data_IF_052591926051
#
_entry.id   IF_052591926051
#
_cell.length_a   1.000
_cell.length_b   1.000
_cell.length_c   1.000
_cell.angle_alpha   90.00
_cell.angle_beta   90.00
_cell.angle_gamma   90.00
#
_symmetry.space_group_name_H-M   'P 1'
#
loop_
_entity.id
_entity.type
_entity.pdbx_description
1 polymer ?
#
# COMPACT_ATOMS: atom_id res chain seq x y z
N UNK A 1 -15.44 18.23 47.68
CA UNK A 1 -14.96 19.92 47.57
C UNK A 1 -15.20 21.24 46.74
N UNK A 2 -15.94 21.52 46.82
CA UNK A 2 -16.56 22.66 46.09
C UNK A 2 -15.68 24.41 45.77
N UNK A 3 -15.36 24.28 44.47
CA UNK A 3 -15.33 26.01 44.18
C UNK A 3 -15.20 25.21 42.63
N UNK A 4 -15.77 26.70 41.67
CA UNK A 4 -16.07 27.69 41.52
C UNK A 4 -15.49 28.66 40.43
N UNK A 5 -15.93 28.95 39.55
CA UNK A 5 -16.50 29.93 38.36
C UNK A 5 -15.17 31.13 38.20
N UNK A 6 -15.56 31.84 37.08
CA UNK A 6 -16.08 33.15 36.74
C UNK A 6 -16.19 32.69 34.90
N UNK A 7 -16.92 33.72 34.49
CA UNK A 7 -17.90 35.25 34.59
C UNK A 7 -18.59 35.19 33.51
N UNK A 8 -19.58 36.15 33.51
CA UNK A 8 -20.23 37.24 32.84
C UNK A 8 -20.29 37.20 30.78
N UNK A 9 -21.43 37.57 30.32
CA UNK A 9 -22.25 38.66 30.27
C UNK A 9 -23.56 38.34 29.85
N UNK A 10 -24.65 39.12 29.61
CA UNK A 10 -25.46 40.06 28.22
C UNK A 10 -25.43 39.30 26.69
N UNK A 11 -26.59 39.36 26.48
CA UNK A 11 -27.63 40.15 25.62
C UNK A 11 -28.83 39.72 25.50
N UNK A 12 -29.88 40.17 26.05
CA UNK A 12 -31.53 39.87 25.38
C UNK A 12 -31.53 40.94 24.26
N UNK A 13 -32.55 41.19 23.40
CA UNK A 13 -34.26 40.68 23.98
C UNK A 13 -34.97 40.03 22.76
N UNK A 14 -36.18 39.61 23.42
CA UNK A 14 -37.54 39.85 22.92
C UNK A 14 -37.63 39.48 21.81
N UNK A 15 -38.85 38.63 21.55
CA UNK A 15 -40.17 38.31 20.60
C UNK A 15 -41.39 39.08 20.96
N UNK A 16 -42.23 39.49 20.09
CA UNK A 16 -44.06 39.70 19.89
C UNK A 16 -44.73 41.01 20.35
N UNK A 17 -45.59 41.23 19.55
CA UNK A 17 -46.57 41.82 19.11
C UNK A 17 -46.56 43.43 19.49
N UNK A 18 -46.83 44.36 18.46
CA UNK A 18 -48.48 45.37 18.38
C UNK A 18 -48.78 45.43 16.71
N UNK A 19 -49.83 45.50 16.53
CA UNK A 19 -51.13 46.25 17.29
C UNK A 19 -52.87 46.45 16.34
N UNK A 20 -53.83 45.64 16.01
CA UNK A 20 -55.20 46.01 15.58
C UNK A 20 -55.52 47.25 16.33
N UNK A 21 -55.71 48.15 15.06
CA UNK A 21 -56.46 49.17 15.16
C UNK A 21 -56.83 49.82 14.04
N UNK A 22 -57.56 50.08 12.49
CA UNK A 22 -59.18 51.00 13.07
C UNK A 22 -59.02 52.02 13.17
N UNK A 23 -59.23 53.10 12.40
CA UNK A 23 -59.94 53.84 12.08
C UNK A 23 -60.19 54.74 10.86
N UNK A 24 -60.77 54.94 9.98
CA UNK A 24 -61.66 56.02 8.85
C UNK A 24 -59.87 57.31 8.60
N UNK A 25 -60.27 57.35 6.99
CA UNK A 25 -61.08 58.87 7.12
C UNK A 25 -60.95 58.73 5.07
N UNK A 26 -62.93 58.67 4.63
CA UNK A 26 -63.45 58.78 3.40
C UNK A 26 -63.40 60.03 3.09
N UNK A 27 -62.50 60.48 2.16
CA UNK A 27 -63.03 61.91 1.37
C UNK A 27 -63.06 61.18 -0.09
N UNK A 28 -64.41 61.28 -0.41
CA UNK A 28 -64.36 61.60 -1.98
C UNK A 28 -64.46 62.91 -2.14
N UNK A 29 -64.25 63.08 -3.08
CA UNK A 29 -65.07 63.82 -4.40
C UNK A 29 -64.50 63.74 -5.72
N UNK A 30 -65.01 63.34 -6.80
CA UNK A 30 -64.70 63.05 -8.39
C UNK A 30 -64.73 64.53 -9.20
N UNK A 31 -63.78 64.41 -9.85
CA UNK A 31 -64.07 65.33 -10.85
C UNK A 31 -63.05 64.44 -12.56
N UNK A 32 -63.58 63.77 -13.37
CA UNK A 32 -63.35 63.49 -14.46
C UNK A 32 -62.30 64.18 -15.84
N UNK A 33 -62.15 63.70 -16.77
CA UNK A 33 -61.38 63.77 -17.84
C UNK A 33 -59.81 64.43 -17.74
N UNK A 34 -59.07 62.58 -17.86
CA UNK A 34 -58.86 62.75 -19.40
C UNK A 34 -57.95 61.30 -19.28
N UNK A 35 -58.29 60.10 -18.95
CA UNK A 35 -57.89 58.87 -19.08
C UNK A 35 -57.76 58.38 -20.38
N UNK A 36 -56.76 58.78 -21.69
CA UNK A 36 -56.56 58.03 -22.60
C UNK A 36 -55.15 57.87 -22.55
N UNK A 37 -54.51 56.52 -22.91
CA UNK A 37 -53.22 56.29 -22.65
C UNK A 37 -51.98 56.02 -22.01
N UNK A 38 -52.46 56.28 -20.91
CA UNK A 38 -51.69 55.63 -19.80
C UNK A 38 -51.46 54.14 -19.26
N UNK A 39 -52.69 53.69 -19.10
CA UNK A 39 -52.61 52.40 -18.10
C UNK A 39 -52.34 51.05 -19.45
N UNK A 40 -52.86 51.33 -20.64
CA UNK A 40 -52.27 50.21 -21.92
C UNK A 40 -50.59 50.34 -21.89
N UNK A 41 -50.25 51.81 -21.93
CA UNK A 41 -48.80 51.53 -22.36
C UNK A 41 -48.02 51.24 -20.82
N UNK A 42 -48.60 51.05 -19.85
CA UNK A 42 -47.82 50.67 -18.44
C UNK A 42 -47.76 48.88 -18.50
N UNK A 43 -49.06 48.43 -18.80
CA UNK A 43 -49.44 47.18 -18.73
C UNK A 43 -48.66 46.29 -20.20
N UNK A 44 -48.81 47.19 -21.19
CA UNK A 44 -48.13 46.59 -22.96
C UNK A 44 -46.71 47.24 -22.23
N UNK A 45 -45.84 48.15 -21.54
CA UNK A 45 -44.85 47.96 -20.90
C UNK A 45 -44.16 46.79 -20.07
N UNK A 46 -45.36 46.05 -19.28
CA UNK A 46 -44.86 45.68 -18.16
C UNK A 46 -44.68 44.08 -18.49
N UNK A 47 -46.12 43.81 -19.74
CA UNK A 47 -46.11 42.30 -20.30
C UNK A 47 -44.95 42.18 -21.81
N UNK A 48 -44.08 43.32 -21.90
CA UNK A 48 -43.09 43.49 -23.06
C UNK A 48 -41.87 43.01 -22.22
N UNK A 49 -41.78 43.56 -20.78
CA UNK A 49 -40.66 43.24 -19.75
C UNK A 49 -40.86 41.74 -19.49
N UNK A 50 -42.23 41.45 -18.88
CA UNK A 50 -42.00 40.22 -18.48
C UNK A 50 -41.84 39.35 -19.67
N UNK A 51 -42.48 39.22 -20.94
CA UNK A 51 -42.12 38.35 -21.99
C UNK A 51 -40.94 38.37 -22.67
N UNK A 52 -39.53 39.66 -22.35
CA UNK A 52 -38.40 39.63 -22.65
C UNK A 52 -37.60 38.83 -21.51
N UNK A 53 -38.07 38.88 -20.32
CA UNK A 53 -37.34 37.86 -19.61
C UNK A 53 -37.09 36.33 -19.97
N UNK A 54 -39.29 36.00 -20.23
CA UNK A 54 -39.06 34.91 -20.18
C UNK A 54 -38.57 34.10 -21.33
N UNK A 55 -38.01 34.74 -23.05
CA UNK A 55 -38.02 34.67 -24.01
C UNK A 55 -36.44 34.52 -23.59
N UNK A 56 -35.69 35.03 -22.66
CA UNK A 56 -34.10 35.04 -22.15
C UNK A 56 -33.65 34.02 -21.29
N UNK A 57 -34.96 33.60 -20.09
CA UNK A 57 -34.73 32.39 -19.70
C UNK A 57 -35.05 30.92 -20.63
N UNK A 58 -35.71 31.32 -21.34
CA UNK A 58 -36.31 30.21 -22.08
C UNK A 58 -34.83 29.63 -23.04
N UNK A 59 -34.31 30.53 -23.62
CA UNK A 59 -33.06 30.77 -23.99
C UNK A 59 -31.72 29.96 -23.51
N UNK A 60 -31.82 30.58 -22.64
CA UNK A 60 -30.77 29.95 -21.28
C UNK A 60 -30.87 28.55 -21.01
N UNK A 61 -32.07 27.91 -20.17
CA UNK A 61 -33.00 26.84 -20.36
C UNK A 61 -32.65 25.83 -21.59
N UNK A 62 -33.08 26.23 -23.23
CA UNK A 62 -31.94 25.19 -23.64
C UNK A 62 -30.75 24.93 -23.65
N UNK A 63 -30.25 26.43 -23.62
CA UNK A 63 -28.74 25.77 -24.06
C UNK A 63 -28.41 25.30 -22.85
N UNK A 64 -28.48 25.08 -21.59
CA UNK A 64 -27.94 24.45 -20.85
C UNK A 64 -28.43 23.06 -21.05
N UNK A 65 -29.87 23.17 -21.33
CA UNK A 65 -30.17 21.26 -21.31
C UNK A 65 -29.19 20.87 -22.78
N UNK A 66 -29.08 21.49 -24.13
CA UNK A 66 -28.23 21.33 -24.74
C UNK A 66 -26.95 20.84 -24.48
N UNK A 67 -26.58 21.89 -23.66
CA UNK A 67 -25.20 21.25 -23.38
C UNK A 67 -24.86 19.89 -22.18
N UNK A 68 -26.14 19.79 -21.77
CA UNK A 68 -26.31 18.48 -20.74
C UNK A 68 -26.13 17.24 -21.50
N UNK A 69 -26.99 17.68 -22.77
CA UNK A 69 -26.78 16.19 -23.82
C UNK A 69 -25.63 15.91 -24.71
N UNK A 70 -25.09 17.24 -25.02
CA UNK A 70 -23.58 17.23 -25.51
C UNK A 70 -22.70 18.50 -25.32
N UNK A 71 -21.96 17.94 -24.52
CA UNK A 71 -20.94 19.23 -24.26
C UNK A 71 -19.69 19.51 -24.65
N UNK A 72 -19.57 18.57 -25.79
CA UNK A 72 -18.57 18.56 -26.59
C UNK A 72 -19.21 19.84 -27.97
N UNK A 73 -20.08 20.04 -27.70
CA UNK A 73 -20.57 21.60 -28.67
C UNK A 73 -21.07 22.96 -28.48
N UNK A 74 -20.72 22.76 -27.24
CA UNK A 74 -20.28 23.89 -26.01
C UNK A 74 -20.57 25.29 -27.26
N UNK A 75 -19.38 25.49 -27.90
CA UNK A 75 -18.80 26.97 -28.82
C UNK A 75 -20.15 27.00 -29.73
N UNK A 76 -20.91 25.96 -30.62
CA UNK A 76 -22.30 25.83 -31.15
C UNK A 76 -23.28 26.56 -30.43
N UNK A 77 -23.44 26.04 -29.24
CA UNK A 77 -24.23 25.87 -28.46
C UNK A 77 -24.29 27.75 -27.42
N UNK A 78 -23.50 28.26 -27.25
CA UNK A 78 -23.25 29.40 -26.77
C UNK A 78 -23.28 30.47 -28.20
N UNK A 79 -22.72 30.38 -29.25
CA UNK A 79 -23.38 31.21 -30.46
C UNK A 79 -24.41 30.86 -30.83
N UNK A 80 -25.02 29.93 -30.77
CA UNK A 80 -26.28 30.07 -31.28
C UNK A 80 -27.76 30.68 -29.84
N UNK A 81 -26.98 30.63 -28.67
CA UNK A 81 -27.63 31.02 -27.51
C UNK A 81 -27.50 32.71 -27.54
N UNK A 82 -26.44 33.24 -27.88
CA UNK A 82 -25.81 34.51 -28.48
C UNK A 82 -27.29 35.25 -29.51
N UNK A 83 -26.90 34.63 -30.70
CA UNK A 83 -28.04 34.64 -31.59
C UNK A 83 -29.49 34.84 -30.98
N UNK A 84 -29.99 34.20 -30.57
CA UNK A 84 -31.30 33.93 -30.15
C UNK A 84 -31.42 34.53 -28.87
N UNK A 85 -30.75 35.45 -28.39
CA UNK A 85 -30.89 36.51 -27.27
C UNK A 85 -31.59 37.84 -28.44
N UNK A 86 -32.63 38.87 -28.50
CA UNK A 86 -33.52 39.49 -29.24
C UNK A 86 -32.02 41.07 -28.88
N UNK A 87 -32.53 41.64 -29.65
CA UNK A 87 -31.76 43.04 -29.76
C UNK A 87 -32.31 43.76 -28.53
N UNK A 88 -33.66 43.29 -27.47
CA UNK A 88 -34.00 44.02 -25.94
C UNK A 88 -33.94 43.17 -25.24
N UNK A 89 -33.24 42.07 -25.15
CA UNK A 89 -32.40 41.40 -24.21
C UNK A 89 -31.89 42.03 -23.61
N UNK A 90 -31.40 42.37 -22.09
CA UNK A 90 -30.33 43.10 -21.34
C UNK A 90 -28.71 42.85 -22.54
N UNK A 91 -28.89 43.66 -22.67
CA UNK A 91 -27.16 44.09 -23.05
C UNK A 91 -26.34 43.75 -22.52
N UNK A 92 -26.53 43.48 -21.11
CA UNK A 92 -25.46 42.70 -19.61
C UNK A 92 -25.51 40.98 -19.69
N UNK A 93 -26.92 40.55 -20.30
CA UNK A 93 -26.71 39.06 -20.34
C UNK A 93 -25.88 38.52 -21.56
N UNK A 94 -25.89 39.21 -22.33
CA UNK A 94 -25.40 39.06 -23.71
C UNK A 94 -23.86 39.53 -24.05
N UNK A 95 -23.76 40.44 -23.19
CA UNK A 95 -22.11 40.59 -22.67
C UNK A 95 -21.45 39.62 -22.03
N UNK A 96 -22.31 39.05 -20.66
CA UNK A 96 -21.78 38.07 -19.87
C UNK A 96 -21.63 36.73 -20.55
N UNK A 97 -22.44 36.30 -21.81
CA UNK A 97 -21.89 34.97 -22.50
C UNK A 97 -20.98 35.10 -23.50
N UNK A 98 -20.77 36.42 -24.12
CA UNK A 98 -19.68 36.54 -24.96
C UNK A 98 -18.27 36.61 -24.45
N UNK A 99 -17.94 37.26 -23.10
CA UNK A 99 -17.22 37.05 -22.56
C UNK A 99 -17.06 35.61 -21.93
N UNK A 100 -18.04 34.79 -21.62
CA UNK A 100 -17.86 34.05 -20.86
C UNK A 100 -17.06 32.79 -22.33
N UNK A 101 -17.73 33.16 -23.91
CA UNK A 101 -17.44 32.33 -24.59
C UNK A 101 -15.69 32.94 -25.22
N UNK A 102 -15.45 33.64 -24.99
CA UNK A 102 -14.17 34.16 -25.34
C UNK A 102 -12.89 33.87 -24.09
N UNK A 103 -13.38 33.81 -22.99
CA UNK A 103 -12.49 33.10 -21.90
C UNK A 103 -12.37 31.58 -22.09
N UNK A 104 -13.90 30.82 -22.11
CA UNK A 104 -13.89 29.52 -22.16
C UNK A 104 -12.72 29.37 -24.17
N UNK A 105 -12.66 30.13 -24.60
CA UNK A 105 -11.83 29.86 -26.00
C UNK A 105 -10.17 30.27 -25.40
N UNK A 106 -9.96 30.82 -24.60
CA UNK A 106 -8.75 31.72 -24.20
C UNK A 106 -8.07 30.65 -23.20
N UNK A 107 -9.27 29.78 -22.34
CA UNK A 107 -8.54 28.55 -21.31
C UNK A 107 -8.20 27.41 -22.10
N UNK A 108 -8.29 27.30 -23.63
CA UNK A 108 -8.14 26.16 -24.53
C UNK A 108 -6.65 26.39 -24.67
N UNK A 109 -5.64 27.50 -24.99
CA UNK A 109 -4.78 27.85 -25.64
C UNK A 109 -3.86 27.71 -24.37
N UNK A 110 -3.66 27.25 -23.14
CA UNK A 110 -2.96 27.33 -21.93
C UNK A 110 -3.15 25.90 -21.21
N UNK A 111 -3.83 25.29 -21.58
CA UNK A 111 -4.44 23.74 -20.62
C UNK A 111 -5.34 22.95 -21.36
N UNK A 112 -4.70 22.49 -22.15
CA UNK A 112 -4.56 21.47 -23.02
C UNK A 112 -4.54 19.98 -22.61
N UNK A 113 -5.16 19.95 -21.30
CA UNK A 113 -5.16 18.94 -20.45
C UNK A 113 -6.41 18.45 -19.64
N UNK A 114 -7.43 19.70 -20.52
CA UNK A 114 -8.76 19.10 -19.95
C UNK A 114 -9.02 18.73 -21.04
N UNK A 115 -10.23 17.19 -21.30
CA UNK A 115 -10.53 17.16 -22.42
C UNK A 115 -11.99 18.25 -22.84
N UNK A 116 -12.73 18.07 -23.65
CA UNK A 116 -13.57 19.16 -24.57
C UNK A 116 -14.74 18.76 -23.23
N UNK A 117 -15.26 18.13 -22.88
CA UNK A 117 -16.21 17.75 -22.20
C UNK A 117 -16.41 18.85 -21.11
N UNK A 118 -15.24 18.43 -20.55
CA UNK A 118 -14.91 19.91 -19.08
C UNK A 118 -14.74 21.40 -19.58
N UNK A 119 -15.44 21.93 -20.40
CA UNK A 119 -15.60 22.81 -21.16
C UNK A 119 -16.85 23.24 -21.54
N UNK A 120 -17.74 22.75 -21.70
CA UNK A 120 -19.20 22.51 -22.05
C UNK A 120 -19.63 22.07 -20.25
N UNK A 121 -18.93 21.42 -19.55
CA UNK A 121 -19.97 21.72 -18.06
C UNK A 121 -19.71 23.04 -17.20
N UNK A 122 -17.84 23.92 -17.65
CA UNK A 122 -17.99 24.80 -17.03
C UNK A 122 -18.95 26.14 -17.73
N UNK A 123 -19.14 25.76 -18.95
CA UNK A 123 -20.12 26.68 -19.42
C UNK A 123 -21.68 26.74 -19.27
N UNK A 124 -21.94 25.09 -18.99
CA UNK A 124 -23.16 25.17 -18.17
C UNK A 124 -23.48 25.66 -17.19
N UNK A 125 -22.39 25.60 -16.22
CA UNK A 125 -22.35 25.97 -14.95
C UNK A 125 -22.45 27.29 -15.25
N UNK A 126 -21.72 28.33 -15.70
CA UNK A 126 -21.93 29.65 -15.95
C UNK A 126 -23.25 29.92 -16.41
N UNK A 127 -24.23 29.38 -17.51
CA UNK A 127 -25.23 29.82 -17.99
C UNK A 127 -26.55 29.28 -16.52
N UNK A 128 -26.06 28.39 -16.09
CA UNK A 128 -26.85 28.68 -15.02
C UNK A 128 -26.77 29.60 -13.89
N UNK A 129 -25.15 30.34 -14.02
CA UNK A 129 -25.42 31.03 -12.86
C UNK A 129 -25.78 32.69 -13.34
N UNK A 130 -26.08 32.99 -14.42
CA UNK A 130 -26.34 33.86 -14.81
C UNK A 130 -27.93 33.81 -15.09
N UNK A 131 -28.83 32.60 -15.32
CA UNK A 131 -30.38 32.48 -15.22
C UNK A 131 -30.46 32.61 -14.07
N UNK A 132 -29.99 32.58 -12.51
CA UNK A 132 -30.25 32.41 -11.33
C UNK A 132 -30.20 33.85 -10.99
N UNK A 133 -29.20 34.47 -11.61
CA UNK A 133 -29.07 36.14 -11.52
C UNK A 133 -29.90 36.73 -11.82
N UNK A 134 -30.25 36.71 -12.98
CA UNK A 134 -31.72 37.12 -13.84
C UNK A 134 -32.90 36.89 -13.10
N UNK A 135 -32.93 35.68 -12.60
CA UNK A 135 -34.23 35.34 -11.76
C UNK A 135 -34.38 35.16 -10.17
N UNK A 136 -33.08 36.21 -9.97
CA UNK A 136 -32.68 36.53 -8.42
C UNK A 136 -33.25 35.79 -7.48
N UNK A 137 -32.69 34.47 -7.70
CA UNK A 137 -32.45 33.02 -7.19
C UNK A 137 -31.27 33.02 -6.57
N UNK A 138 -30.94 32.53 -5.66
CA UNK A 138 -29.17 31.83 -4.78
C UNK A 138 -28.80 31.39 -5.91
N UNK A 139 -27.75 32.05 -6.46
CA UNK A 139 -26.69 31.61 -7.26
C UNK A 139 -25.68 30.41 -6.41
N UNK A 140 -25.92 29.34 -7.54
CA UNK A 140 -25.15 27.91 -7.39
C UNK A 140 -23.76 28.16 -7.38
N UNK A 141 -22.84 27.75 -6.34
CA UNK A 141 -21.44 27.27 -6.10
C UNK A 141 -21.37 26.79 -7.24
N UNK A 142 -19.94 27.13 -7.18
CA UNK A 142 -18.73 26.39 -8.87
C UNK A 142 -18.54 25.45 -8.02
N UNK A 143 -18.42 24.44 -8.70
CA UNK A 143 -17.91 22.90 -8.50
C UNK A 143 -16.29 22.96 -9.34
N UNK A 144 -15.45 22.74 -8.25
CA UNK A 144 -14.10 22.48 -8.97
C UNK A 144 -14.40 21.64 -9.84
N UNK A 145 -13.23 21.60 -10.90
CA UNK A 145 -13.16 20.63 -12.30
C UNK A 145 -11.68 19.75 -12.20
N UNK A 146 -11.48 18.49 -11.74
CA UNK A 146 -10.30 17.99 -11.92
C UNK A 146 -10.34 17.17 -13.44
N UNK A 147 -8.30 17.39 -13.85
CA UNK A 147 -8.29 17.11 -15.28
C UNK A 147 -7.74 16.27 -15.49
N UNK A 148 -6.12 16.09 -14.45
CA UNK A 148 -5.46 14.92 -13.98
C UNK A 148 -5.07 15.28 -12.69
N UNK A 149 -3.95 14.37 -12.42
CA UNK A 149 -3.45 13.67 -10.96
C UNK A 149 -2.02 13.03 -11.20
N UNK A 150 -1.15 14.31 -11.04
CA UNK A 150 0.23 13.98 -11.76
C UNK A 150 1.29 13.19 -10.13
N UNK A 151 1.22 12.15 -9.78
CA UNK A 151 0.88 10.81 -10.06
C UNK A 151 -0.33 10.40 -10.18
N UNK A 152 -0.35 9.58 -10.79
CA UNK A 152 -2.11 8.89 -10.89
C UNK A 152 -2.46 8.38 -9.67
N UNK A 153 -1.61 7.57 -9.06
CA UNK A 153 -1.65 6.82 -7.58
C UNK A 153 -0.34 7.17 -7.15
N UNK A 154 -0.34 6.95 -5.95
CA UNK A 154 0.93 6.80 -5.00
C UNK A 154 1.63 5.32 -4.31
N UNK A 155 2.15 4.96 -5.02
CA UNK A 155 3.14 3.65 -4.87
C UNK A 155 4.33 3.53 -3.76
N UNK A 156 3.72 2.76 -2.88
CA UNK A 156 4.61 2.71 -1.77
C UNK A 156 5.57 1.95 -2.03
N UNK A 157 5.76 0.78 -2.82
CA UNK A 157 6.73 0.32 -3.75
C UNK A 157 8.55 1.24 -3.94
N UNK A 158 8.06 2.68 -4.43
CA UNK A 158 8.75 3.77 -4.68
C UNK A 158 9.54 3.98 -3.21
N UNK A 159 10.92 4.66 -3.49
CA UNK A 159 11.55 5.32 -2.35
C UNK A 159 11.04 6.59 -1.84
N UNK A 160 10.72 6.87 -1.05
CA UNK A 160 9.85 8.24 -0.28
C UNK A 160 10.48 9.02 -1.21
N UNK A 161 11.37 9.37 -1.21
CA UNK A 161 12.23 10.76 -2.22
C UNK A 161 11.79 10.82 -3.24
N UNK A 162 10.88 9.65 -3.89
CA UNK A 162 10.31 9.70 -5.00
C UNK A 162 8.67 9.96 -5.02
N UNK A 163 8.10 10.18 -3.94
CA UNK A 163 6.70 9.89 -3.80
C UNK A 163 6.20 10.81 -2.68
N UNK A 164 6.81 12.48 -2.89
CA UNK A 164 6.58 13.74 -2.26
C UNK A 164 5.78 14.40 -2.49
N UNK A 165 4.96 14.32 -3.66
CA UNK A 165 3.93 15.49 -4.07
C UNK A 165 2.94 14.22 -4.90
N UNK A 166 1.44 15.03 -4.73
CA UNK A 166 0.57 14.71 -5.72
C UNK A 166 0.38 16.61 -6.11
N UNK A 167 0.20 16.07 -7.24
CA UNK A 167 -0.03 18.11 -8.56
C UNK A 167 -1.45 17.40 -8.94
N UNK A 168 -2.09 17.95 -8.74
CA UNK A 168 -3.58 18.14 -9.22
C UNK A 168 -3.99 19.21 -10.06
N UNK A 169 -4.42 19.19 -11.44
CA UNK A 169 -4.68 20.24 -12.53
C UNK A 169 -5.96 20.13 -12.80
N UNK A 170 -6.33 21.53 -13.05
CA UNK A 170 -7.93 22.02 -12.90
C UNK A 170 -8.58 22.90 -12.78
N UNK A 171 -9.50 23.39 -12.48
CA UNK A 171 -10.16 24.55 -12.55
C UNK A 171 -11.28 25.15 -11.45
N UNK A 172 -11.01 26.55 -11.04
CA UNK A 172 -11.50 26.97 -10.13
C UNK A 172 -11.28 26.21 -8.55
N UNK A 173 -10.14 25.89 -8.55
CA UNK A 173 -9.49 25.58 -7.61
C UNK A 173 -9.26 26.30 -6.51
N UNK A 174 -9.24 27.72 -6.40
CA UNK A 174 -9.18 29.55 -5.48
C UNK A 174 -10.59 29.65 -5.34
N UNK A 175 -11.69 29.25 -5.75
CA UNK A 175 -13.20 29.76 -5.51
C UNK A 175 -13.60 28.74 -4.19
N UNK A 176 -13.65 28.03 -4.47
CA UNK A 176 -14.17 26.80 -3.48
C UNK A 176 -13.27 26.14 -2.12
N UNK A 177 -13.43 25.80 -1.03
CA UNK A 177 -13.28 25.25 -0.32
C UNK A 177 -12.96 23.29 -0.79
N UNK A 178 -12.02 23.20 -0.72
CA UNK A 178 -11.70 21.44 -0.77
C UNK A 178 -10.62 20.92 -0.14
N UNK A 179 -11.65 19.88 0.34
CA UNK A 179 -11.19 18.96 1.32
C UNK A 179 -10.40 17.32 0.64
N UNK A 180 -9.74 17.38 1.50
CA UNK A 180 -9.03 16.05 1.32
C UNK A 180 -8.67 15.05 2.55
N UNK A 181 -9.06 13.91 2.18
CA UNK A 181 -9.51 12.86 3.28
C UNK A 181 -8.17 11.55 2.88
N UNK A 182 -7.61 10.81 3.77
CA UNK A 182 -6.75 9.67 3.80
C UNK A 182 -7.45 8.59 4.41
N UNK A 183 -7.64 7.90 3.80
CA UNK A 183 -8.39 6.94 4.15
C UNK A 183 -7.37 5.42 4.51
N UNK A 184 -7.74 4.96 5.92
CA UNK A 184 -6.66 3.75 5.98
C UNK A 184 -7.94 2.46 6.26
N UNK A 185 -7.63 1.48 6.60
CA UNK A 185 -8.20 0.14 6.68
C UNK A 185 -9.20 0.28 8.04
N UNK A 186 -9.30 1.04 8.38
CA UNK A 186 -10.38 1.20 10.03
C UNK A 186 -10.77 3.06 10.12
N UNK A 187 -10.30 3.76 9.33
CA UNK A 187 -10.68 5.24 9.85
C UNK A 187 -10.40 6.01 8.61
N UNK A 188 -10.70 7.43 8.84
CA UNK A 188 -10.65 8.60 7.78
C UNK A 188 -10.05 9.45 8.18
N UNK A 189 -8.81 9.91 7.94
CA UNK A 189 -8.49 11.18 8.41
C UNK A 189 -8.55 12.59 7.55
N UNK A 190 -8.99 13.32 7.85
CA UNK A 190 -8.74 15.20 7.17
C UNK A 190 -7.49 15.43 7.18
N UNK A 191 -6.48 15.55 6.07
CA UNK A 191 -5.60 15.79 5.49
C UNK A 191 -5.15 17.02 4.93
N UNK A 192 -6.84 17.64 4.77
CA UNK A 192 -6.78 19.41 3.96
C UNK A 192 -5.10 20.66 4.33
N UNK A 193 -4.65 20.08 5.68
CA UNK A 193 -4.07 20.71 5.91
C UNK A 193 -2.66 21.06 4.68
N UNK A 194 -2.38 19.68 4.39
CA UNK A 194 -1.27 19.49 3.69
C UNK A 194 -1.33 19.75 1.84
N UNK A 195 -2.67 20.72 2.41
CA UNK A 195 -3.27 21.03 0.65
C UNK A 195 -2.61 22.56 -0.13
N UNK A 196 -1.98 22.26 -0.41
CA UNK A 196 -1.43 24.06 -0.83
C UNK A 196 -2.22 24.33 -2.62
N UNK A 197 -2.89 25.57 -2.28
CA UNK A 197 -3.42 26.23 -3.65
C UNK A 197 -2.71 26.96 -4.40
N UNK A 198 -1.93 26.51 -5.37
CA UNK A 198 -0.66 27.57 -6.04
C UNK A 198 -0.82 28.69 -7.16
N UNK A 199 -2.43 28.06 -7.81
CA UNK A 199 -3.15 28.82 -8.53
C UNK A 199 -4.94 28.76 -8.37
N UNK A 200 -5.53 29.52 -9.60
CA UNK A 200 -6.70 28.91 -9.98
C UNK A 200 -6.94 27.69 -10.86
N UNK A 201 -5.98 27.05 -11.04
CA UNK A 201 -5.49 25.77 -12.10
C UNK A 201 -4.90 24.64 -11.43
N UNK A 202 -4.07 24.55 -10.34
CA UNK A 202 -2.64 23.95 -9.97
C UNK A 202 -3.24 24.15 -8.40
N UNK A 203 -3.11 22.37 -7.50
CA UNK A 203 -2.92 22.41 -6.19
C UNK A 203 -1.48 21.46 -6.16
N UNK A 204 -1.47 21.73 -5.02
CA UNK A 204 -0.37 20.25 -4.65
C UNK A 204 -0.29 19.37 -3.04
N UNK A 205 -0.71 18.85 -3.47
CA UNK A 205 -0.47 17.53 -1.77
C UNK A 205 0.93 17.38 -1.54
N UNK A 206 1.25 17.62 -0.01
CA UNK A 206 2.63 17.04 0.24
C UNK A 206 2.33 15.84 0.86
N UNK A 207 3.38 15.14 0.40
CA UNK A 207 3.85 13.26 0.48
C UNK A 207 4.87 13.54 1.01
N UNK A 208 5.94 14.30 1.57
CA UNK A 208 7.07 14.72 2.15
C UNK A 208 7.37 14.31 3.65
N UNK A 209 8.20 14.42 3.95
CA UNK A 209 8.77 14.22 5.72
C UNK A 209 7.56 15.00 6.65
N UNK A 210 7.09 16.08 6.38
CA UNK A 210 6.15 16.91 6.91
C UNK A 210 4.95 16.95 6.43
N UNK A 211 4.24 15.85 5.23
CA UNK A 211 3.25 16.17 4.73
C UNK A 211 2.32 15.06 5.09
N UNK A 212 1.42 14.59 4.36
CA UNK A 212 0.22 13.53 4.98
C UNK A 212 0.68 12.46 5.02
N UNK A 213 0.10 11.79 6.15
CA UNK A 213 1.25 10.95 7.09
C UNK A 213 0.58 9.23 6.42
N UNK A 214 1.09 8.84 5.39
CA UNK A 214 0.92 7.76 4.24
C UNK A 214 1.64 7.08 5.23
N UNK A 215 0.98 5.57 5.17
CA UNK A 215 1.61 4.46 5.68
C UNK A 215 1.25 3.14 5.13
N UNK A 216 1.16 1.88 5.80
CA UNK A 216 1.13 0.53 5.43
C UNK A 216 -0.21 0.28 5.23
N UNK A 217 -1.42 1.02 5.97
CA UNK A 217 -2.80 0.87 6.02
C UNK A 217 -3.35 1.42 5.39
N UNK A 218 -2.47 2.30 4.57
CA UNK A 218 -3.23 3.74 3.98
C UNK A 218 -3.74 2.77 2.60
N UNK A 219 -5.15 3.18 2.36
CA UNK A 219 -5.61 2.87 0.88
C UNK A 219 -5.76 4.19 0.18
N UNK A 220 -6.46 5.00 0.16
CA UNK A 220 -6.66 6.06 -0.72
C UNK A 220 -6.90 7.29 -0.21
N UNK A 221 -6.33 8.25 -1.25
CA UNK A 221 -6.55 9.68 -0.94
C UNK A 221 -7.93 9.98 -1.90
N UNK A 222 -9.01 10.85 -1.35
CA UNK A 222 -10.00 10.98 -1.70
C UNK A 222 -10.17 12.97 -1.90
N UNK A 223 -10.52 13.41 -2.69
CA UNK A 223 -10.79 14.98 -2.82
C UNK A 223 -12.32 15.07 -3.03
N UNK A 224 -12.40 15.87 -1.87
CA UNK A 224 -13.92 16.13 -1.72
C UNK A 224 -14.07 17.38 -1.73
N UNK A 225 -15.71 17.76 -2.29
CA UNK A 225 -16.04 19.18 -2.95
C UNK A 225 -17.56 18.99 -2.30
N UNK A 226 -18.20 20.16 -0.92
CA UNK A 226 -19.46 19.81 -0.40
C UNK A 226 -19.70 18.52 0.16
N UNK A 227 -18.57 17.80 0.74
CA UNK A 227 -18.81 16.17 1.17
C UNK A 227 -18.90 15.24 0.22
N UNK A 228 -19.07 15.70 -1.38
CA UNK A 228 -19.04 14.74 -2.49
C UNK A 228 -17.53 14.80 -2.74
N UNK A 229 -17.43 13.32 -3.00
CA UNK A 229 -15.76 12.76 -3.78
C UNK A 229 -16.12 13.60 -5.14
N UNK A 230 -15.15 13.83 -5.41
CA UNK A 230 -14.53 14.38 -6.97
C UNK A 230 -13.15 13.70 -7.42
N UNK A 231 -12.47 13.41 -6.63
CA UNK A 231 -11.78 12.42 -7.06
C UNK A 231 -11.12 11.19 -5.97
N UNK A 232 -10.35 10.22 -6.80
CA UNK A 232 -9.79 8.80 -5.48
C UNK A 232 -8.20 8.74 -5.94
N UNK A 233 -7.36 8.84 -5.52
CA UNK A 233 -6.32 8.22 -5.70
C UNK A 233 -5.86 6.94 -5.15
N UNK A 234 -5.57 6.17 -5.49
CA UNK A 234 -4.95 4.92 -5.06
C UNK A 234 -3.88 4.74 -4.65
N UNK A 235 -3.34 4.49 -3.23
CA UNK A 235 -2.42 4.27 -2.68
C UNK A 235 -1.89 2.79 -2.37
N UNK A 236 -1.03 2.33 -3.27
CA UNK A 236 -0.59 0.91 -4.33
C UNK A 236 0.15 0.52 -3.09
N UNK A 237 0.15 -0.55 -2.31
CA UNK A 237 0.96 -1.17 -1.27
C UNK A 237 2.34 -1.97 -1.69
N UNK A 238 3.34 -2.03 -1.30
CA UNK A 238 4.33 -2.84 -1.64
C UNK A 238 3.97 -4.03 -1.00
N UNK A 239 3.92 -5.31 -2.42
CA UNK A 239 3.94 -6.82 -2.64
C UNK A 239 4.94 -7.22 -0.95
N UNK A 240 3.92 -8.41 -0.73
CA UNK A 240 5.20 -9.11 0.68
C UNK A 240 6.50 -9.23 0.10
N UNK A 241 7.57 -8.63 0.42
CA UNK A 241 9.26 -8.47 -0.15
C UNK A 241 9.90 -10.10 0.34
N UNK A 242 10.71 -9.87 -0.60
CA UNK A 242 11.43 -11.68 -0.41
C UNK A 242 11.95 -11.42 0.53
N UNK A 243 12.28 -12.78 1.48
CA UNK A 243 13.28 -12.93 3.00
C UNK A 243 14.46 -12.73 2.56
N UNK A 244 14.88 -12.20 3.36
CA UNK A 244 16.90 -11.94 3.61
C UNK A 244 17.09 -13.51 3.71
N UNK A 245 18.08 -13.80 3.01
CA UNK A 245 19.08 -14.61 2.81
C UNK A 245 20.40 -14.22 3.88
N UNK A 246 21.47 -15.56 4.11
CA UNK A 246 22.68 -14.88 4.39
C UNK A 246 23.10 -16.52 5.14
N UNK A 247 24.77 -17.09 4.26
CA UNK A 247 25.26 -17.71 4.91
C UNK A 247 25.66 -17.36 6.03
N UNK A 248 26.03 -18.70 6.92
CA UNK A 248 26.42 -18.39 8.30
C UNK A 248 27.44 -19.71 8.72
N UNK A 249 28.58 -19.56 8.38
CA UNK A 249 29.44 -20.38 9.22
C UNK A 249 29.21 -20.70 10.12
N UNK A 250 29.30 -22.33 10.68
CA UNK A 250 29.00 -22.69 11.88
C UNK A 250 30.43 -23.02 12.76
N UNK A 251 30.39 -22.87 13.53
CA UNK A 251 32.01 -23.20 14.45
C UNK A 251 31.77 -24.27 15.60
N UNK A 252 31.60 -25.14 15.31
CA UNK A 252 31.50 -26.72 16.29
C UNK A 252 32.05 -26.62 17.43
N UNK A 253 31.88 -27.43 18.80
CA UNK A 253 32.55 -27.78 19.61
C UNK A 253 33.82 -28.60 19.05
N UNK A 254 35.24 -28.33 19.25
CA UNK A 254 36.48 -28.72 18.75
C UNK A 254 36.62 -30.64 18.20
N UNK A 255 35.46 -31.36 18.96
CA UNK A 255 35.22 -32.16 19.31
C UNK A 255 34.22 -33.05 20.04
N UNK A 256 33.70 -34.37 19.67
CA UNK A 256 32.84 -35.00 20.03
C UNK A 256 33.34 -36.25 20.71
N UNK A 257 33.52 -37.02 21.48
CA UNK A 257 33.41 -37.97 22.49
C UNK A 257 32.38 -38.89 22.47
N UNK A 258 31.80 -40.56 22.22
CA UNK A 258 31.21 -41.33 22.15
C UNK A 258 31.69 -43.28 22.56
N UNK A 259 31.09 -43.27 23.25
CA UNK A 259 30.99 -44.83 23.71
C UNK A 259 29.74 -45.79 23.62
N UNK A 260 29.65 -46.33 22.61
CA UNK A 260 28.40 -47.07 22.10
C UNK A 260 28.24 -48.00 23.69
N UNK A 261 26.89 -48.43 23.87
CA UNK A 261 26.42 -49.15 24.80
C UNK A 261 26.43 -50.58 24.42
N UNK A 262 27.27 -51.77 25.32
CA UNK A 262 26.74 -53.35 25.46
C UNK A 262 25.63 -53.69 24.76
N UNK A 263 25.52 -54.08 23.72
CA UNK A 263 24.36 -54.97 23.99
C UNK A 263 24.13 -56.58 23.55
N UNK A 264 25.47 -57.08 23.20
CA UNK A 264 25.74 -58.70 23.08
C UNK A 264 26.74 -58.95 23.96
N UNK A 265 27.30 -60.10 24.45
CA UNK A 265 28.74 -60.91 24.20
C UNK A 265 29.23 -60.98 25.63
N UNK A 266 30.39 -61.11 26.16
CA UNK A 266 30.93 -61.00 27.83
C UNK A 266 31.53 -59.85 27.93
N UNK A 267 31.36 -58.84 26.19
CA UNK A 267 32.45 -57.15 26.63
C UNK A 267 33.65 -57.41 26.43
N UNK A 268 34.19 -58.49 26.22
CA UNK A 268 35.67 -57.95 25.95
C UNK A 268 35.85 -58.98 24.18
N UNK A 269 36.76 -58.27 23.76
CA UNK A 269 36.87 -58.57 22.46
C UNK A 269 38.65 -59.93 21.91
N UNK A 270 39.35 -59.82 23.35
CA UNK A 270 40.45 -60.45 23.01
C UNK A 270 41.36 -60.80 21.99
N UNK A 271 41.30 -59.43 21.45
CA UNK A 271 42.22 -59.80 19.79
C UNK A 271 41.21 -60.45 18.88
N UNK A 272 40.22 -60.61 18.95
CA UNK A 272 39.24 -61.24 17.66
C UNK A 272 39.19 -59.99 17.02
N UNK A 273 39.61 -58.78 17.13
CA UNK A 273 38.58 -57.54 16.87
C UNK A 273 38.24 -56.31 17.26
N UNK A 274 37.29 -55.75 17.03
CA UNK A 274 36.42 -55.68 16.34
C UNK A 274 36.33 -55.23 15.10
N UNK A 275 35.35 -55.51 13.92
CA UNK A 275 34.63 -54.96 13.57
C UNK A 275 34.07 -53.79 13.72
N UNK A 276 34.48 -52.43 13.03
CA UNK A 276 33.80 -51.36 13.37
C UNK A 276 32.92 -50.37 12.07
N UNK A 277 31.75 -49.78 12.52
CA UNK A 277 31.29 -48.80 11.51
C UNK A 277 30.94 -47.74 12.78
N UNK A 278 31.08 -46.69 11.47
CA UNK A 278 30.95 -45.58 12.17
C UNK A 278 29.64 -44.77 10.81
N UNK A 279 28.96 -44.10 11.11
CA UNK A 279 27.64 -43.31 10.69
C UNK A 279 27.86 -41.32 11.62
N UNK A 280 27.51 -40.42 10.88
CA UNK A 280 27.49 -39.22 11.09
C UNK A 280 26.90 -38.40 10.32
N UNK A 281 25.67 -37.68 11.03
CA UNK A 281 24.37 -37.42 9.92
C UNK A 281 24.61 -35.89 10.51
N UNK A 282 24.13 -34.80 9.99
CA UNK A 282 23.59 -33.12 10.15
C UNK A 282 21.98 -33.55 9.45
N UNK A 283 21.03 -33.52 10.63
CA UNK A 283 19.82 -33.21 10.95
C UNK A 283 19.07 -31.96 10.84
N UNK A 284 18.46 -31.44 9.61
CA UNK A 284 18.07 -29.97 9.84
C UNK A 284 16.34 -30.32 10.25
N UNK A 285 16.04 -29.54 11.41
CA UNK A 285 14.89 -29.66 11.77
C UNK A 285 14.42 -28.16 11.44
N UNK A 286 14.87 -27.38 10.52
CA UNK A 286 14.19 -25.75 10.47
C UNK A 286 14.56 -24.75 11.45
N UNK A 287 14.70 -24.80 12.77
CA UNK A 287 15.46 -24.13 13.18
C UNK A 287 16.37 -24.83 14.40
N UNK A 288 16.88 -26.05 14.32
CA UNK A 288 17.58 -26.98 15.02
C UNK A 288 19.07 -27.38 13.72
N UNK A 289 19.88 -27.80 13.84
CA UNK A 289 20.66 -29.24 13.58
C UNK A 289 20.97 -29.78 14.51
N UNK A 290 20.69 -31.40 14.23
CA UNK A 290 20.99 -31.85 15.26
C UNK A 290 22.17 -33.05 14.47
N UNK A 291 23.38 -33.48 15.03
CA UNK A 291 24.33 -34.07 15.22
C UNK A 291 23.89 -35.55 15.35
N UNK A 292 23.83 -36.68 14.58
CA UNK A 292 23.28 -37.70 14.57
C UNK A 292 24.57 -38.98 14.56
N UNK A 293 25.08 -39.13 15.44
CA UNK A 293 26.41 -40.13 15.56
C UNK A 293 25.82 -41.64 15.60
N UNK A 294 25.83 -42.46 15.02
CA UNK A 294 25.57 -44.26 14.93
C UNK A 294 27.28 -44.73 15.10
N UNK A 295 27.14 -45.88 16.04
CA UNK A 295 28.28 -46.25 15.51
C UNK A 295 28.26 -47.94 16.18
N UNK A 296 28.96 -48.90 15.76
CA UNK A 296 28.75 -50.21 16.18
C UNK A 296 30.06 -51.01 15.89
N UNK A 297 30.42 -51.47 17.21
CA UNK A 297 31.98 -52.29 17.24
C UNK A 297 31.16 -53.91 17.55
N UNK A 298 31.72 -55.00 16.53
CA UNK A 298 31.38 -56.20 16.66
C UNK A 298 32.69 -56.97 16.77
N UNK A 299 33.07 -58.37 17.49
CA UNK A 299 33.80 -59.30 17.16
C UNK A 299 33.68 -59.61 16.37
N UNK A 300 34.96 -60.47 15.37
CA UNK A 300 34.73 -60.86 14.48
C UNK A 300 34.58 -62.53 14.36
N UNK A 301 34.90 -63.13 15.80
CA UNK A 301 35.11 -64.14 16.14
C UNK A 301 34.15 -64.60 17.40
N UNK A 302 34.08 -65.87 17.47
CA UNK A 302 33.57 -66.15 19.18
C UNK A 302 31.81 -65.31 19.18
N UNK A 303 31.61 -65.55 20.57
CA UNK A 303 30.50 -64.63 21.13
C UNK A 303 29.95 -63.65 20.78
N UNK A 304 30.68 -62.87 19.83
CA UNK A 304 29.88 -61.66 18.72
C UNK A 304 30.22 -60.66 20.37
N UNK A 305 30.84 -60.23 21.19
CA UNK A 305 30.70 -59.39 21.70
C UNK A 305 30.70 -58.25 20.83
N UNK A 306 29.49 -57.11 21.08
CA UNK A 306 28.98 -55.96 20.37
C UNK A 306 29.09 -54.89 21.33
N UNK A 307 29.33 -53.75 21.01
CA UNK A 307 28.86 -52.41 21.23
C UNK A 307 28.48 -51.15 20.04
N UNK A 308 27.13 -51.00 20.46
CA UNK A 308 26.27 -50.66 19.26
C UNK A 308 25.37 -49.46 20.05
N UNK A 309 25.27 -48.36 19.18
CA UNK A 309 24.05 -47.15 19.64
C UNK A 309 24.39 -46.18 18.98
N UNK A 310 23.53 -45.05 19.69
CA UNK A 310 23.95 -43.62 18.76
C UNK A 310 23.86 -42.86 19.91
N UNK A 311 23.76 -41.65 19.55
CA UNK A 311 24.52 -40.22 20.20
C UNK A 311 23.68 -38.91 18.88
N UNK A 312 23.00 -38.56 20.13
CA UNK A 312 22.55 -37.21 19.18
C UNK A 312 22.25 -36.12 20.15
N UNK A 313 23.11 -34.65 19.26
CA UNK A 313 23.25 -33.57 20.33
C UNK A 313 23.13 -32.74 19.39
N UNK A 314 22.57 -31.75 20.11
CA UNK A 314 22.48 -30.44 19.07
C UNK A 314 23.20 -29.78 18.86
N UNK A 315 23.70 -29.43 17.23
CA UNK A 315 24.65 -29.05 16.65
C UNK A 315 24.76 -27.50 16.55
N UNK A 316 23.54 -27.10 16.30
CA UNK A 316 23.47 -25.58 16.19
C UNK A 316 22.20 -24.97 16.17
N UNK A 317 21.45 -23.83 16.30
CA UNK A 317 20.51 -22.97 16.65
C UNK A 317 20.62 -21.97 15.99
N UNK A 318 19.35 -21.62 14.92
CA UNK A 318 19.14 -20.50 14.46
C UNK A 318 19.48 -19.00 14.93
N UNK A 319 19.73 -18.28 15.11
CA UNK A 319 19.28 -17.14 15.73
C UNK A 319 17.57 -16.39 15.66
N UNK A 320 17.23 -15.93 16.48
CA UNK A 320 15.54 -15.19 16.31
C UNK A 320 15.31 -14.59 14.94
N UNK A 321 14.22 -14.92 14.62
CA UNK A 321 14.06 -14.17 13.51
C UNK A 321 14.38 -15.34 12.24
N UNK A 322 15.16 -15.97 12.02
CA UNK A 322 15.60 -16.79 11.23
C UNK A 322 15.27 -18.34 11.00
N UNK A 323 15.38 -19.06 10.29
CA UNK A 323 15.19 -20.54 9.74
C UNK A 323 16.14 -20.91 9.12
N UNK A 324 16.95 -22.17 9.14
CA UNK A 324 17.54 -22.83 8.42
C UNK A 324 17.12 -23.50 7.16
N UNK A 325 17.27 -23.20 5.95
CA UNK A 325 16.86 -23.39 5.21
C UNK A 325 17.77 -24.50 4.47
N UNK A 326 19.25 -24.78 4.14
CA UNK A 326 19.58 -25.76 3.93
C UNK A 326 21.03 -25.53 4.43
N UNK A 327 21.54 -26.51 5.00
CA UNK A 327 22.92 -26.93 4.84
C UNK A 327 23.95 -26.74 3.43
N UNK A 328 24.92 -25.36 3.53
CA UNK A 328 25.76 -24.96 1.83
C UNK A 328 26.46 -26.42 1.40
N UNK A 329 27.54 -26.49 2.92
CA UNK A 329 28.84 -27.18 2.72
C UNK A 329 28.28 -28.47 2.21
N UNK A 330 28.66 -29.34 1.01
CA UNK A 330 29.05 -30.37 1.35
C UNK A 330 27.90 -31.52 1.57
N UNK A 331 27.99 -32.55 1.67
CA UNK A 331 27.18 -33.93 2.06
C UNK A 331 26.52 -33.89 3.45
N UNK A 332 25.54 -33.81 4.00
CA UNK A 332 25.38 -34.04 5.36
C UNK A 332 25.55 -35.38 5.99
N UNK A 333 26.33 -35.94 5.73
CA UNK A 333 27.13 -36.98 5.82
C UNK A 333 28.31 -37.99 5.71
N UNK A 334 28.97 -37.97 7.16
CA UNK A 334 30.25 -39.19 6.91
C UNK A 334 30.03 -40.15 7.16
N UNK A 335 30.75 -40.81 7.38
CA UNK A 335 30.92 -42.67 7.43
C UNK A 335 32.47 -43.35 7.34
N UNK A 336 32.70 -44.35 8.23
CA UNK A 336 33.88 -44.92 8.19
C UNK A 336 33.48 -46.35 8.48
N UNK A 337 34.17 -47.29 8.07
CA UNK A 337 34.16 -48.85 8.27
C UNK A 337 35.49 -49.48 8.10
N UNK A 338 35.86 -50.25 8.95
CA UNK A 338 36.96 -50.87 9.32
C UNK A 338 37.20 -52.06 10.44
N UNK A 339 38.29 -53.04 9.88
CA UNK A 339 38.69 -53.91 11.14
C UNK A 339 39.84 -53.56 11.89
N UNK A 340 39.32 -53.46 13.32
CA UNK A 340 40.61 -53.20 14.60
C UNK A 340 41.08 -54.62 14.88
N UNK A 341 42.58 -54.29 14.12
CA UNK A 341 43.64 -55.82 14.65
C UNK A 341 44.93 -55.41 15.15
N UNK A 342 44.70 -54.29 16.24
CA UNK A 342 45.72 -53.75 17.60
C UNK A 342 45.08 -53.48 18.38
N UNK A 343 45.50 -53.01 19.47
CA UNK A 343 44.78 -51.96 20.51
C UNK A 343 45.44 -50.35 20.17
N UNK A 344 45.97 -49.68 19.40
CA UNK A 344 45.81 -48.48 19.16
C UNK A 344 45.06 -47.48 18.74
N UNK A 345 45.19 -46.35 18.68
CA UNK A 345 43.43 -45.70 18.07
C UNK A 345 43.61 -45.57 16.84
N UNK A 346 42.70 -45.88 15.79
CA UNK A 346 42.88 -45.78 14.59
C UNK A 346 42.05 -44.77 13.92
N UNK A 347 42.69 -44.06 13.10
CA UNK A 347 42.31 -42.60 12.13
C UNK A 347 41.87 -43.27 10.90
N UNK A 348 40.67 -42.58 11.09
CA UNK A 348 39.93 -42.83 10.02
C UNK A 348 39.62 -41.26 8.88
N UNK A 349 39.29 -41.00 8.03
CA UNK A 349 38.92 -39.83 7.23
C UNK A 349 37.64 -39.55 7.31
N UNK A 350 36.99 -38.30 7.73
CA UNK A 350 35.34 -38.59 7.50
C UNK A 350 35.14 -37.89 6.01
N UNK A 351 36.15 -37.68 5.26
CA UNK A 351 36.15 -36.71 3.52
C UNK A 351 36.16 -35.09 4.10
N UNK A 352 36.32 -34.41 3.01
CA UNK A 352 36.66 -32.84 3.17
C UNK A 352 35.00 -32.16 2.71
N UNK A 353 34.38 -33.16 2.51
CA UNK A 353 33.08 -32.98 2.12
C UNK A 353 31.66 -33.02 2.97
N UNK A 354 32.43 -33.82 4.03
CA UNK A 354 30.95 -34.25 5.01
C UNK A 354 31.03 -33.50 6.56
N UNK A 355 30.27 -33.88 7.27
CA UNK A 355 30.66 -32.54 8.71
C UNK A 355 31.89 -33.24 9.57
N UNK A 356 32.34 -34.57 9.27
CA UNK A 356 33.76 -35.10 9.82
C UNK A 356 34.83 -35.12 9.09
N UNK A 357 35.55 -34.50 10.09
CA UNK A 357 36.91 -34.31 8.79
C UNK A 357 37.74 -35.91 9.51
N UNK A 358 37.74 -36.20 10.57
CA UNK A 358 38.58 -37.65 11.21
C UNK A 358 37.66 -37.91 11.72
N UNK A 359 37.75 -39.34 12.00
CA UNK A 359 37.24 -40.62 13.11
C UNK A 359 38.36 -40.77 13.68
N UNK A 360 38.06 -40.56 14.96
CA UNK A 360 39.25 -41.59 16.12
C UNK A 360 38.70 -42.91 16.95
N UNK A 361 38.70 -43.56 16.29
CA UNK A 361 38.08 -45.02 17.00
C UNK A 361 39.35 -45.94 18.19
N UNK A 362 38.55 -45.95 19.15
CA UNK A 362 38.77 -46.69 20.59
C UNK A 362 38.33 -48.09 20.68
N UNK A 363 39.30 -49.38 19.87
CA UNK A 363 38.90 -50.41 19.74
C UNK A 363 38.94 -51.24 21.00
N UNK A 364 40.03 -52.36 21.18
CA UNK A 364 40.16 -53.30 21.99
C UNK A 364 41.54 -52.70 22.63
N UNK A 365 41.07 -53.34 24.29
CA UNK A 365 42.11 -53.14 25.35
C UNK A 365 42.44 -54.27 25.99
N UNK A 366 42.60 -54.57 27.28
CA UNK A 366 42.33 -55.47 28.20
C UNK A 366 41.63 -55.27 29.16
N UNK A 367 40.80 -56.52 29.34
CA UNK A 367 39.46 -56.35 29.99
C UNK A 367 38.35 -55.60 29.30
N UNK A 368 37.10 -55.42 30.35
CA UNK A 368 36.31 -55.31 29.60
C UNK A 368 35.72 -53.82 28.68
N UNK A 369 35.60 -54.07 27.27
CA UNK A 369 36.06 -52.76 26.63
C UNK A 369 34.17 -52.54 25.91
N UNK A 370 33.36 -53.75 25.43
CA UNK A 370 31.94 -53.47 24.96
C UNK A 370 31.34 -52.69 26.19
N UNK A 371 30.92 -51.54 25.83
CA UNK A 371 29.97 -50.14 26.71
C UNK A 371 30.78 -49.57 27.30
N UNK A 372 32.22 -49.42 27.84
CA UNK A 372 33.25 -48.85 28.60
C UNK A 372 34.49 -48.02 28.11
N UNK A 373 34.69 -48.71 27.22
CA UNK A 373 36.16 -47.92 26.21
C UNK A 373 35.86 -47.84 24.91
N UNK A 374 35.58 -49.14 24.14
CA UNK A 374 35.42 -49.01 22.55
C UNK A 374 34.44 -48.15 22.08
N UNK A 375 35.17 -47.01 21.51
CA UNK A 375 33.95 -45.55 21.05
C UNK A 375 34.84 -44.65 19.96
N UNK A 376 34.47 -44.26 19.94
CA UNK A 376 35.06 -42.76 18.98
C UNK A 376 35.14 -41.68 19.55
N UNK A 377 35.86 -40.75 18.92
CA UNK A 377 36.40 -39.43 18.82
C UNK A 377 35.73 -38.70 17.56
N UNK A 378 35.20 -37.72 17.31
CA UNK A 378 34.69 -37.03 15.98
C UNK A 378 35.46 -36.23 16.03
N UNK A 379 36.00 -35.21 14.80
CA UNK A 379 36.75 -33.84 14.78
C UNK A 379 35.77 -33.99 14.11
N UNK A 380 35.24 -32.13 13.69
CA UNK A 380 34.22 -31.39 12.83
C UNK A 380 35.16 -30.96 11.75
N UNK A 381 34.05 -30.88 10.61
CA UNK A 381 34.70 -29.65 9.59
C UNK A 381 34.06 -28.65 9.77
N UNK A 382 34.19 -27.55 9.54
CA UNK A 382 33.26 -26.21 9.61
C UNK A 382 32.40 -26.36 8.35
N UNK A 383 30.60 -25.85 8.43
CA UNK A 383 29.83 -26.08 7.89
C UNK A 383 29.33 -24.59 8.08
N UNK A 384 28.95 -24.41 6.91
CA UNK A 384 28.07 -23.62 6.32
C UNK A 384 26.77 -23.65 5.90
N UNK A 385 25.74 -22.93 6.91
CA UNK A 385 24.23 -23.16 6.82
C UNK A 385 23.51 -21.38 6.24
N UNK A 386 22.52 -21.79 5.13
CA UNK A 386 21.85 -21.07 4.79
C UNK A 386 20.74 -20.74 6.08
N UNK A 387 20.44 -19.73 6.11
CA UNK A 387 19.57 -19.09 7.04
C UNK A 387 18.43 -17.98 5.95
N UNK A 388 17.49 -18.09 6.37
CA UNK A 388 16.43 -17.57 5.89
C UNK A 388 15.01 -16.78 6.76
N UNK A 389 15.22 -15.27 6.44
CA UNK A 389 13.70 -14.48 7.63
C UNK A 389 12.41 -15.31 7.65
N UNK A 390 12.15 -15.42 8.72
CA UNK A 390 10.54 -15.89 8.91
C UNK A 390 9.78 -15.03 8.92
N UNK A 391 9.14 -13.90 8.89
CA UNK A 391 8.67 -12.85 9.19
C UNK A 391 9.05 -11.45 7.73
N UNK A 392 7.12 -11.33 7.69
CA UNK A 392 6.57 -10.40 6.87
C UNK A 392 7.25 -10.24 5.39
N UNK A 393 7.82 -11.40 4.62
CA UNK A 393 8.33 -11.99 3.61
C UNK A 393 8.14 -13.49 3.25
N UNK A 394 8.41 -13.27 1.91
CA UNK A 394 8.14 -14.71 1.22
C UNK A 394 9.11 -15.09 0.53
N UNK A 395 9.93 -16.16 1.26
CA UNK A 395 11.16 -16.94 0.58
C UNK A 395 11.43 -17.29 -0.79
N UNK A 396 12.52 -17.25 -1.50
CA UNK A 396 12.83 -16.74 -2.61
C UNK A 396 11.99 -18.36 -3.27
N UNK A 397 12.73 -19.60 -1.94
CA UNK A 397 12.58 -21.03 -2.86
C UNK A 397 11.11 -21.15 -2.61
N UNK A 398 10.13 -20.76 -1.69
CA UNK A 398 8.67 -20.81 -1.89
C UNK A 398 8.26 -19.50 -3.21
N UNK A 399 8.54 -18.83 -3.61
CA UNK A 399 8.32 -18.49 -5.03
C UNK A 399 8.46 -19.06 -6.06
N UNK A 400 9.82 -19.46 -5.97
CA UNK A 400 9.98 -20.51 -7.31
C UNK A 400 9.21 -21.91 -7.00
N UNK A 401 8.87 -22.35 -6.00
CA UNK A 401 8.11 -23.50 -6.09
C UNK A 401 6.91 -23.07 -6.40
N UNK A 402 6.35 -21.78 -6.58
CA UNK A 402 4.93 -21.32 -6.75
C UNK A 402 5.25 -21.15 -8.38
N UNK A 403 6.29 -20.70 -8.89
CA UNK A 403 6.75 -20.67 -10.00
C UNK A 403 5.93 -21.44 -10.80
N UNK A 404 7.39 -22.50 -10.24
CA UNK A 404 7.52 -23.83 -11.10
C UNK A 404 5.82 -24.80 -11.35
N UNK A 405 5.07 -24.47 -10.06
CA UNK A 405 3.45 -24.71 -10.43
C UNK A 405 2.85 -24.00 -10.67
N UNK A 406 3.07 -23.11 -11.35
CA UNK A 406 1.98 -22.10 -12.22
C UNK A 406 0.78 -21.18 -10.70
N UNK A 407 1.17 -21.65 -9.49
CA UNK A 407 0.56 -20.73 -8.95
C UNK A 407 0.63 -19.33 -8.29
N UNK A 408 1.29 -18.57 -8.91
CA UNK A 408 1.49 -17.07 -9.05
C UNK A 408 1.84 -16.80 -10.55
N UNK A 409 1.01 -15.12 -10.50
CA UNK A 409 1.08 -14.35 -11.55
C UNK A 409 2.34 -14.19 -12.30
N UNK A 410 2.54 -13.94 -13.62
CA UNK A 410 3.69 -13.86 -14.33
C UNK A 410 3.55 -12.34 -14.00
N UNK A 411 3.06 -11.40 -13.34
CA UNK A 411 3.19 -9.80 -13.28
C UNK A 411 3.74 -9.97 -12.04
N UNK A 412 3.14 -10.97 -10.85
CA UNK A 412 4.12 -10.80 -9.68
C UNK A 412 5.62 -11.21 -9.92
N UNK A 413 5.43 -12.38 -10.18
CA UNK A 413 7.03 -12.51 -10.71
C UNK A 413 7.65 -11.77 -11.08
N UNK A 414 7.62 -11.36 -12.21
CA UNK A 414 8.45 -9.72 -12.74
C UNK A 414 8.76 -8.61 -11.63
N UNK A 415 7.95 -8.41 -10.84
CA UNK A 415 7.98 -7.29 -9.84
C UNK A 415 8.54 -8.09 -9.05
N UNK A 416 8.51 -9.17 -8.46
CA UNK A 416 9.66 -10.11 -7.30
C UNK A 416 11.26 -10.43 -7.91
N UNK A 417 11.31 -10.43 -8.85
CA UNK A 417 12.37 -10.93 -9.97
C UNK A 417 13.67 -9.87 -9.89
N UNK A 418 13.77 -8.17 -9.48
CA UNK A 418 14.47 -7.37 -9.00
C UNK A 418 15.08 -8.16 -7.40
N UNK A 419 14.14 -8.56 -6.55
CA UNK A 419 15.00 -8.74 -5.27
C UNK A 419 15.45 -10.08 -5.28
N UNK A 420 14.67 -10.67 -5.97
CA UNK A 420 15.30 -12.19 -6.24
C UNK A 420 16.67 -12.45 -6.84
N UNK A 421 16.65 -11.36 -7.86
CA UNK A 421 18.69 -11.36 -7.90
C UNK A 421 19.45 -10.59 -7.24
N UNK A 422 18.84 -9.79 -6.18
CA UNK A 422 19.87 -9.73 -5.15
C UNK A 422 20.11 -10.15 -3.90
N UNK A 423 19.63 -11.15 -4.03
CA UNK A 423 19.90 -12.61 -3.14
C UNK A 423 20.90 -13.42 -3.77
N UNK A 424 21.39 -13.99 -4.50
CA UNK A 424 22.39 -14.26 -5.23
C UNK A 424 23.90 -13.81 -4.98
N UNK A 425 24.39 -14.89 -4.25
CA UNK A 425 26.28 -14.56 -3.91
C UNK A 425 26.40 -14.22 -5.31
N UNK A 426 27.18 -12.53 -5.48
CA UNK A 426 28.14 -12.77 -6.14
C UNK A 426 29.27 -13.31 -6.46
N UNK A 427 29.21 -13.76 -7.92
CA UNK A 427 30.43 -14.98 -8.30
C UNK A 427 31.81 -14.70 -7.20
#
# INVERSE_FOLDING_TARGET
MKVALPSLSYFFPTRIKICRSLIWLVIWIPIMISGCSIGDKIDKATDTVSDITGDTVAALDNAIDALDRNSSSWQTVLQETTQKLTTDAQSTVRNEISDLLNRSVAATGTELRCNMDFIGSRVRQALVRIRARLLHQPIPPVEPALCHVVPAAVDMALDANRRNKLEFFGYDFDTTPIKVTLQDQSRTLDVSSHLDRLTHYHMTLNLGANGVPISSASNRLTLEWQDRPISSIAVIQPATPVCEEKDEPISPRAYLSYTPPHTRGDREYSGNGPEVWANARLINEGTHINFRLWMKAKETRSDWTTAEGEKIISYYSAPSGYRIDRIVAGYAESSAHYVDTDHNDDRQGGGPNGPVKEFVFRGDRSGDDAGSYTGVDVYFNPVIVKLVKVANCAPASAIKSLQIKDLISPTTIKRMQPMMFRLQPQP
#
